data_IF_156063318652
#
_entry.id   IF_156063318652
#
_cell.length_a   1.000
_cell.length_b   1.000
_cell.length_c   1.000
_cell.angle_alpha   90.00
_cell.angle_beta   90.00
_cell.angle_gamma   90.00
#
_symmetry.space_group_name_H-M   'P 1'
#
loop_
_entity.id
_entity.type
_entity.pdbx_description
1 polymer ?
#
# COMPACT_ATOMS: atom_id res chain seq x y z
N UNK A 1 -3.16 -11.79 15.75
CA UNK A 1 -4.12 -10.70 14.99
C UNK A 1 -3.55 -9.41 14.36
N UNK A 2 -4.12 -8.88 13.34
CA UNK A 2 -2.97 -7.73 13.14
C UNK A 2 -3.71 -6.72 14.22
N UNK A 3 -2.78 -5.77 14.18
CA UNK A 3 -2.79 -4.64 15.63
C UNK A 3 -2.84 -3.22 14.60
N UNK A 4 -3.40 -2.48 15.58
CA UNK A 4 -3.31 -0.58 15.37
C UNK A 4 -2.91 -0.35 15.93
N UNK A 5 -2.30 1.24 15.79
CA UNK A 5 -1.84 2.49 16.76
C UNK A 5 -2.14 3.41 16.48
N UNK A 6 -2.72 3.85 17.08
CA UNK A 6 -2.57 5.92 16.82
C UNK A 6 -2.08 6.70 17.95
N UNK A 7 -1.44 7.91 17.57
CA UNK A 7 -0.92 8.98 18.27
C UNK A 7 -1.81 10.20 17.69
N UNK A 8 -2.09 11.30 18.71
CA UNK A 8 -1.86 12.58 18.64
C UNK A 8 -1.12 13.79 18.29
N UNK A 9 -0.99 14.22 17.44
CA UNK A 9 0.21 15.61 17.27
C UNK A 9 -0.90 16.57 17.98
N UNK A 10 0.19 17.33 18.77
CA UNK A 10 -0.49 18.92 19.46
C UNK A 10 0.67 19.20 20.11
N UNK A 11 -0.13 20.92 18.83
CA UNK A 11 0.86 22.14 19.26
C UNK A 11 0.59 23.18 20.35
N UNK A 12 1.19 23.17 21.06
CA UNK A 12 1.07 24.66 22.52
C UNK A 12 0.91 25.89 21.71
N UNK A 13 0.83 27.36 22.76
CA UNK A 13 0.91 28.51 22.12
C UNK A 13 2.31 28.93 22.05
N UNK A 14 3.26 27.99 22.24
CA UNK A 14 4.61 28.64 21.38
C UNK A 14 5.45 28.20 20.57
N UNK A 15 3.81 27.01 19.50
CA UNK A 15 4.40 25.81 18.45
C UNK A 15 5.21 25.18 19.13
N UNK A 16 5.30 24.84 20.15
CA UNK A 16 6.19 23.06 20.32
C UNK A 16 5.37 22.34 19.76
N UNK A 17 5.72 21.14 18.97
CA UNK A 17 4.68 19.69 18.61
C UNK A 17 5.20 19.00 19.70
N UNK A 18 3.87 18.07 20.05
CA UNK A 18 4.10 16.86 21.01
C UNK A 18 3.75 16.36 20.54
N UNK A 19 3.86 14.59 20.52
CA UNK A 19 3.38 13.71 19.73
C UNK A 19 3.08 12.56 20.99
N UNK A 20 1.86 12.12 20.89
CA UNK A 20 1.53 11.30 22.30
C UNK A 20 1.06 10.03 21.21
N UNK A 21 1.38 9.41 21.87
CA UNK A 21 0.65 7.50 21.35
C UNK A 21 -0.77 7.71 22.25
N UNK A 22 -1.51 6.77 22.09
CA UNK A 22 -2.74 6.71 22.65
C UNK A 22 -2.63 5.56 23.76
N UNK A 23 -3.12 5.70 25.19
CA UNK A 23 -2.97 4.68 26.36
C UNK A 23 -2.58 3.26 26.25
N UNK A 24 -3.59 2.48 25.10
CA UNK A 24 -3.34 1.10 24.37
C UNK A 24 -2.18 1.25 23.61
N UNK A 25 -0.66 0.80 23.72
CA UNK A 25 0.21 1.49 22.78
C UNK A 25 -0.43 0.42 20.99
N UNK A 26 -1.00 -0.52 21.53
CA UNK A 26 -1.47 -1.15 20.20
C UNK A 26 -3.38 -1.97 20.67
N UNK A 27 -4.03 -1.20 19.88
CA UNK A 27 -5.95 -1.76 19.73
C UNK A 27 -5.74 -3.03 19.05
N UNK A 28 -6.81 -4.16 18.52
CA UNK A 28 -6.99 -4.41 17.67
C UNK A 28 -7.56 -4.04 16.41
N UNK A 29 -7.70 -4.50 15.24
CA UNK A 29 -8.27 -3.64 13.62
C UNK A 29 -9.54 -3.58 14.30
N UNK A 30 -10.45 -2.22 13.83
CA UNK A 30 -11.62 -2.80 14.24
C UNK A 30 -12.89 -4.05 13.79
N UNK A 31 -13.84 -3.97 14.10
CA UNK A 31 -14.85 -4.98 13.90
C UNK A 31 -15.15 -5.30 12.91
N UNK A 32 -15.59 -4.52 12.59
CA UNK A 32 -16.38 -4.37 10.72
C UNK A 32 -15.52 -4.93 9.67
N UNK A 33 -14.31 -4.78 10.18
CA UNK A 33 -13.36 -5.67 9.48
C UNK A 33 -13.12 -7.13 9.07
N UNK A 34 -14.28 -7.77 10.20
CA UNK A 34 -14.78 -9.15 10.21
C UNK A 34 -15.66 -9.14 10.24
N UNK A 35 -16.61 -8.39 10.48
CA UNK A 35 -18.03 -8.14 10.64
C UNK A 35 -18.95 -8.44 9.31
N UNK A 36 -18.30 -7.96 8.00
CA UNK A 36 -18.95 -8.06 6.87
C UNK A 36 -19.26 -9.23 6.57
N UNK A 37 -20.16 -10.14 7.07
CA UNK A 37 -20.49 -11.52 6.86
C UNK A 37 -20.12 -11.79 5.01
N UNK A 38 -19.96 -11.23 4.25
CA UNK A 38 -19.89 -11.53 2.85
C UNK A 38 -18.70 -11.29 2.54
N UNK A 39 -18.51 -12.81 2.12
CA UNK A 39 -16.79 -13.06 1.78
C UNK A 39 -15.58 -12.70 2.30
N UNK A 40 -15.58 -11.69 3.15
CA UNK A 40 -14.27 -11.08 3.03
C UNK A 40 -13.22 -12.13 4.28
N UNK A 41 -13.88 -12.47 5.37
CA UNK A 41 -13.45 -13.06 6.35
C UNK A 41 -12.69 -14.39 6.55
N UNK A 42 -13.20 -14.90 4.61
CA UNK A 42 -12.93 -16.01 4.39
C UNK A 42 -11.95 -16.91 3.20
N UNK A 43 -11.28 -15.02 2.87
CA UNK A 43 -10.95 -15.11 1.66
C UNK A 43 -9.28 -15.21 1.71
N UNK A 44 -8.92 -14.48 3.20
CA UNK A 44 -7.60 -14.83 3.69
C UNK A 44 -7.25 -15.11 4.82
N UNK A 45 -6.61 -15.74 5.25
CA UNK A 45 -5.78 -16.37 6.30
C UNK A 45 -5.03 -15.15 7.28
N UNK A 46 -4.52 -14.68 6.70
CA UNK A 46 -3.34 -13.39 6.94
C UNK A 46 -3.34 -11.95 6.10
N UNK A 47 -3.04 -11.42 6.89
CA UNK A 47 -2.66 -10.22 6.03
C UNK A 47 -1.78 -8.87 6.92
N UNK A 48 -0.80 -8.14 6.36
CA UNK A 48 -0.16 -7.17 6.77
C UNK A 48 -0.27 -5.88 5.93
N UNK A 49 0.38 -4.52 6.60
CA UNK A 49 0.29 -3.44 6.17
C UNK A 49 1.44 -3.98 4.85
N UNK A 50 1.33 -2.99 3.89
CA UNK A 50 2.13 -2.98 2.64
C UNK A 50 3.83 -2.37 3.32
N UNK A 51 4.03 -1.91 3.86
CA UNK A 51 5.41 -1.42 5.01
C UNK A 51 5.24 0.22 4.68
N UNK A 52 4.86 0.87 3.19
CA UNK A 52 4.87 2.22 3.31
C UNK A 52 3.53 3.27 3.71
N UNK A 53 3.23 4.32 3.29
CA UNK A 53 2.38 5.27 4.00
C UNK A 53 1.17 4.81 3.54
N UNK A 54 -0.08 4.93 3.93
CA UNK A 54 -1.68 4.73 3.01
C UNK A 54 -1.68 6.20 3.40
N UNK A 55 -2.84 6.69 2.51
CA UNK A 55 -3.37 8.12 2.07
C UNK A 55 -4.77 8.14 2.86
N UNK A 56 -5.14 9.52 2.46
CA UNK A 56 -6.40 9.64 2.72
C UNK A 56 -7.06 10.50 1.16
N UNK A 57 -8.23 10.09 0.43
CA UNK A 57 -8.84 11.23 -0.44
C UNK A 57 -9.64 11.52 -0.18
N UNK A 58 -9.31 12.99 -0.24
CA UNK A 58 -10.16 14.31 0.32
C UNK A 58 -11.47 13.84 -0.10
N UNK A 59 -11.97 13.84 -1.58
CA UNK A 59 -12.65 14.26 -1.96
C UNK A 59 -14.05 13.26 -1.59
N UNK A 60 -13.59 12.05 -1.50
CA UNK A 60 -14.45 10.37 -1.24
C UNK A 60 -14.44 10.43 0.49
N UNK A 61 -13.71 11.37 0.87
CA UNK A 61 -13.45 11.19 2.18
C UNK A 61 -13.35 9.79 3.02
N UNK A 62 -12.09 8.81 2.42
CA UNK A 62 -11.94 7.72 2.62
C UNK A 62 -10.51 7.50 3.00
N UNK A 63 -10.16 6.70 3.61
CA UNK A 63 -8.38 6.02 4.01
C UNK A 63 -8.16 5.25 3.67
N UNK A 64 -7.16 4.65 2.67
CA UNK A 64 -6.83 3.54 1.98
C UNK A 64 -5.40 3.15 2.52
N UNK A 65 -5.38 1.90 3.08
CA UNK A 65 -4.35 1.28 3.39
C UNK A 65 -4.11 0.56 2.66
N UNK A 66 -2.43 0.36 1.95
CA UNK A 66 -1.92 -0.72 1.23
C UNK A 66 -1.35 -2.18 2.07
N UNK A 67 -1.85 -2.94 1.52
CA UNK A 67 -1.55 -4.42 2.44
C UNK A 67 -1.62 -5.64 1.53
N UNK A 68 -0.31 -6.33 1.79
CA UNK A 68 -1.11 -7.75 1.35
C UNK A 68 -1.39 -9.16 2.10
N UNK A 69 -2.02 -9.75 1.46
CA UNK A 69 -3.15 -11.24 2.50
C UNK A 69 -2.68 -12.59 1.57
N UNK A 70 -2.24 -13.44 2.42
CA UNK A 70 -2.42 -14.52 2.60
C UNK A 70 -3.70 -15.44 2.39
N UNK A 71 -3.78 -15.66 1.14
CA UNK A 71 -5.10 -16.61 0.08
C UNK A 71 -5.00 -18.16 1.14
N UNK A 72 -6.29 -18.93 0.77
CA UNK A 72 -6.51 -19.93 1.59
C UNK A 72 -5.81 -21.28 0.64
N UNK A 73 -5.17 -20.86 -0.28
CA UNK A 73 -4.44 -21.54 -1.78
C UNK A 73 -2.83 -21.19 -0.96
N UNK A 74 -2.51 -20.63 -0.24
CA UNK A 74 -1.31 -20.47 0.11
C UNK A 74 -0.87 -19.10 -0.81
N UNK A 75 -1.62 -19.11 -1.67
CA UNK A 75 -0.67 -17.34 -2.31
C UNK A 75 -1.17 -16.24 -1.75
N UNK A 76 0.18 -15.30 -1.92
CA UNK A 76 0.43 -13.90 -1.49
C UNK A 76 -0.71 -12.56 -2.67
N UNK A 77 -1.41 -11.88 -2.11
CA UNK A 77 -1.93 -11.14 -3.04
C UNK A 77 -2.10 -9.43 -2.38
N UNK A 78 -1.45 -8.77 -2.95
CA UNK A 78 -1.97 -6.93 -3.20
C UNK A 78 -3.18 -6.36 -2.87
N UNK A 79 -3.34 -5.99 -2.03
CA UNK A 79 -4.77 -5.16 -2.10
C UNK A 79 -4.88 -4.14 -1.16
N UNK A 80 -5.88 -3.50 -0.95
CA UNK A 80 -6.38 -2.08 -0.10
C UNK A 80 -7.24 -2.31 0.93
N UNK A 81 -7.32 -2.20 2.34
CA UNK A 81 -8.25 -1.57 3.31
C UNK A 81 -8.69 0.07 2.96
N UNK A 82 -10.09 -0.15 2.56
CA UNK A 82 -10.83 1.34 2.57
C UNK A 82 -11.92 1.21 3.66
N UNK A 83 -11.53 2.52 4.61
CA UNK A 83 -11.70 3.07 5.50
C UNK A 83 -12.03 4.40 5.46
N UNK A 84 -13.94 4.89 5.92
CA UNK A 84 -14.64 5.64 6.23
C UNK A 84 -13.68 7.07 7.37
N UNK A 85 -13.37 5.95 8.66
CA UNK A 85 -13.00 6.49 9.86
C UNK A 85 -11.68 5.55 9.62
N UNK A 86 -10.95 6.08 10.66
CA UNK A 86 -9.71 5.38 11.25
C UNK A 86 -9.87 4.57 12.33
N UNK A 87 -11.09 4.44 12.96
CA UNK A 87 -11.74 3.52 13.67
C UNK A 87 -13.32 2.59 13.56
N UNK A 88 -13.68 3.33 12.19
CA UNK A 88 -14.42 2.71 11.59
C UNK A 88 -14.89 2.55 10.06
N UNK A 89 -15.38 1.69 9.48
CA UNK A 89 -15.96 1.53 8.25
C UNK A 89 -14.81 1.01 7.02
N UNK A 90 -14.11 0.03 8.22
CA UNK A 90 -12.83 -0.34 7.16
C UNK A 90 -13.54 -1.80 7.04
N UNK A 91 -13.27 -2.19 5.43
CA UNK A 91 -13.61 -3.53 4.59
C UNK A 91 -12.15 -3.43 3.77
N UNK A 92 -11.65 -4.89 3.28
CA UNK A 92 -11.11 -4.83 2.12
C UNK A 92 -11.87 -4.83 0.72
N UNK A 93 -11.05 -4.22 -0.41
CA UNK A 93 -10.85 -3.91 -1.45
C UNK A 93 -11.42 -4.90 -2.24
N UNK A 94 -12.28 -5.13 -3.16
CA UNK A 94 -12.72 -6.76 -3.95
C UNK A 94 -12.17 -6.78 -4.89
N UNK A 95 -10.87 -6.01 -5.57
CA UNK A 95 -10.18 -6.45 -6.42
C UNK A 95 -8.64 -6.75 -5.41
N UNK A 96 -7.70 -7.69 -5.97
CA UNK A 96 -6.68 -8.07 -6.23
C UNK A 96 -5.83 -7.95 -7.04
N UNK A 97 -4.19 -7.52 -6.57
CA UNK A 97 -3.35 -7.76 -7.72
C UNK A 97 -2.87 -9.09 -8.04
N UNK A 98 -1.94 -9.30 -8.97
CA UNK A 98 -1.40 -10.94 -9.31
C UNK A 98 -0.76 -11.30 -8.07
N UNK A 99 -1.46 -12.91 -8.15
CA UNK A 99 -0.55 -13.85 -7.60
C UNK A 99 0.59 -13.24 -7.14
N UNK A 100 1.47 -13.37 -5.95
CA UNK A 100 2.71 -13.09 -5.91
C UNK A 100 3.01 -11.69 -5.98
N UNK A 101 2.21 -11.21 -6.02
CA UNK A 101 2.50 -9.69 -5.39
C UNK A 101 2.60 -9.35 -4.02
N UNK A 102 3.55 -8.92 -3.58
CA UNK A 102 3.71 -8.34 -2.30
C UNK A 102 3.76 -6.78 -2.20
N UNK A 103 4.79 -6.14 -0.90
CA UNK A 103 5.13 -4.75 -0.39
C UNK A 103 4.21 -3.91 -1.17
N UNK A 104 2.70 -3.55 -1.12
CA UNK A 104 2.25 -2.30 -2.00
C UNK A 104 2.05 -1.06 -1.75
N UNK A 105 2.40 -0.39 -2.16
CA UNK A 105 2.28 1.07 -1.94
C UNK A 105 1.15 1.46 -2.83
N UNK A 106 0.52 2.56 -2.56
CA UNK A 106 -0.80 3.34 -3.07
C UNK A 106 -0.77 4.75 -3.48
N UNK A 107 -1.52 5.40 -4.55
CA UNK A 107 -1.55 6.49 -4.23
C UNK A 107 -2.66 6.99 -4.53
N UNK A 108 -3.42 8.29 -4.90
CA UNK A 108 -4.69 8.47 -5.75
C UNK A 108 -4.01 9.25 -6.81
N UNK A 109 -4.64 8.89 -8.08
CA UNK A 109 -4.34 9.66 -9.49
C UNK A 109 -5.50 10.41 -9.98
N UNK A 110 -5.55 10.88 -10.97
CA UNK A 110 -6.54 11.55 -11.89
C UNK A 110 -8.08 11.22 -11.57
N UNK A 111 -9.46 11.92 -11.83
CA UNK A 111 -10.53 11.11 -11.30
C UNK A 111 -10.79 9.99 -10.54
N UNK A 112 -9.93 10.70 -9.49
CA UNK A 112 -10.00 9.84 -8.01
C UNK A 112 -10.04 8.21 -7.91
N UNK A 113 -9.05 7.74 -9.19
CA UNK A 113 -8.34 6.61 -9.16
C UNK A 113 -7.23 6.07 -8.25
N UNK A 114 -7.69 4.95 -7.64
CA UNK A 114 -5.84 4.13 -7.05
C UNK A 114 -5.29 3.99 -8.44
N UNK A 115 -4.35 4.11 -7.78
CA UNK A 115 -2.95 3.45 -8.33
C UNK A 115 -2.20 2.78 -7.13
N UNK A 116 -2.00 1.10 -7.58
CA UNK A 116 -1.20 0.63 -6.59
C UNK A 116 -0.22 0.28 -7.57
N UNK A 117 1.50 -0.26 -6.31
CA UNK A 117 2.59 -0.45 -7.20
C UNK A 117 2.61 -1.33 -6.17
N UNK A 118 3.07 -2.82 -6.32
CA UNK A 118 3.58 -4.03 -5.72
C UNK A 118 4.87 -4.83 -6.67
N UNK A 119 5.64 -5.54 -5.67
CA UNK A 119 7.00 -5.82 -6.04
C UNK A 119 6.29 -7.58 -5.98
N UNK A 120 6.41 -7.96 -7.44
CA UNK A 120 6.04 -9.34 -7.76
C UNK A 120 7.25 -10.30 -7.46
N UNK A 121 6.91 -11.13 -7.69
CA UNK A 121 7.93 -13.08 -7.59
C UNK A 121 9.16 -13.18 -9.13
N UNK A 122 8.33 -11.95 -10.26
CA UNK A 122 8.80 -11.95 -11.57
C UNK A 122 10.22 -11.08 -11.32
N UNK A 123 10.78 -10.41 -10.63
CA UNK A 123 11.30 -9.33 -10.54
C UNK A 123 10.75 -8.42 -10.74
N UNK A 124 9.93 -7.84 -11.05
CA UNK A 124 9.16 -6.93 -11.74
C UNK A 124 8.40 -5.87 -10.57
N UNK A 125 8.35 -4.84 -11.11
CA UNK A 125 6.99 -4.44 -9.99
C UNK A 125 6.15 -3.90 -10.80
N UNK A 126 5.11 -4.42 -10.34
CA UNK A 126 3.52 -4.28 -11.27
C UNK A 126 2.71 -2.92 -10.78
N UNK A 127 2.11 -2.26 -11.78
CA UNK A 127 1.53 -1.10 -11.25
C UNK A 127 0.02 -1.53 -11.86
N UNK A 128 -0.98 -0.97 -10.83
CA UNK A 128 -2.43 -1.60 -11.26
C UNK A 128 -3.49 -0.46 -11.12
N UNK A 129 -4.14 -0.29 -11.86
CA UNK A 129 -5.51 1.10 -11.65
C UNK A 129 -6.38 0.71 -11.29
N UNK A 130 -6.97 0.78 -10.42
CA UNK A 130 -8.95 0.87 -10.11
C UNK A 130 -9.58 2.23 -9.74
N UNK A 131 -11.05 1.99 -9.88
CA UNK A 131 -11.88 3.00 -9.37
C UNK A 131 -11.55 3.07 -7.56
N UNK A 132 -12.19 4.71 -7.02
CA UNK A 132 -11.88 4.65 -5.77
C UNK A 132 -12.31 3.67 -4.68
N UNK A 133 -13.01 2.63 -5.29
CA UNK A 133 -13.05 1.67 -4.12
C UNK A 133 -12.73 0.17 -4.46
N UNK A 134 -11.11 0.07 -5.40
CA UNK A 134 -10.57 -1.02 -5.45
C UNK A 134 -11.48 -2.38 -6.33
N UNK A 135 -12.32 -1.71 -6.78
CA UNK A 135 -13.40 -2.80 -7.47
C UNK A 135 -12.85 -3.96 -8.12
N UNK A 136 -12.22 -3.45 -9.12
CA UNK A 136 -10.86 -4.44 -9.86
C UNK A 136 -9.77 -3.65 -10.31
N UNK A 137 -8.45 -3.88 -9.89
CA UNK A 137 -7.03 -3.70 -10.90
C UNK A 137 -7.02 -4.48 -11.86
N UNK A 138 -6.58 -3.61 -13.11
CA UNK A 138 -6.33 -3.53 -14.11
C UNK A 138 -4.51 -3.33 -14.29
N UNK A 139 -3.53 -4.24 -14.76
CA UNK A 139 -2.31 -3.79 -14.66
C UNK A 139 -1.93 -2.82 -16.30
N UNK A 140 -1.31 -1.38 -15.75
CA UNK A 140 -0.93 -0.81 -16.61
C UNK A 140 0.49 -0.87 -17.14
N UNK A 141 0.09 -1.90 -18.08
CA UNK A 141 1.18 -2.50 -19.51
C UNK A 141 1.44 -1.33 -20.33
N UNK A 142 1.16 -0.10 -20.49
CA UNK A 142 1.72 0.77 -21.72
C UNK A 142 1.84 1.94 -20.80
N UNK A 143 2.14 1.89 -19.84
CA UNK A 143 2.39 3.17 -19.05
C UNK A 143 3.69 3.14 -17.88
N UNK A 144 3.21 2.58 -16.99
CA UNK A 144 3.99 2.47 -15.74
C UNK A 144 4.73 0.62 -15.34
N UNK A 145 3.68 -0.13 -15.54
CA UNK A 145 3.69 -1.54 -14.68
C UNK A 145 5.25 -1.99 -15.92
N UNK A 146 6.00 -2.97 -14.84
CA UNK A 146 7.55 -3.76 -15.48
C UNK A 146 8.35 -2.62 -15.37
N UNK A 147 8.14 -1.42 -16.05
CA UNK A 147 9.51 0.00 -15.73
C UNK A 147 10.30 -1.01 -14.79
N UNK A 148 10.18 -0.68 -13.72
CA UNK A 148 11.15 -0.79 -12.53
C UNK A 148 11.03 -2.59 -11.91
N UNK A 149 12.38 -2.86 -11.71
CA UNK A 149 12.90 -4.15 -11.10
C UNK A 149 13.42 -3.96 -9.99
N UNK A 150 13.56 -5.24 -9.43
CA UNK A 150 14.56 -5.42 -7.96
C UNK A 150 15.93 -5.53 -8.55
N UNK A 151 16.25 -6.42 -9.46
CA UNK A 151 17.50 -6.38 -10.43
C UNK A 151 17.41 -6.06 -11.58
N UNK A 152 18.91 -6.69 -12.19
CA UNK A 152 19.13 -6.77 -13.54
C UNK A 152 18.49 -8.11 -14.22
N UNK A 153 19.04 -9.29 -13.13
CA UNK A 153 18.49 -10.92 -13.51
C UNK A 153 16.65 -10.80 -13.11
N UNK A 154 16.15 -9.93 -12.49
CA UNK A 154 14.83 -9.93 -12.50
C UNK A 154 14.10 -11.05 -11.91
N UNK A 155 14.43 -11.29 -10.64
CA UNK A 155 13.99 -12.46 -9.97
C UNK A 155 13.86 -12.49 -8.39
N UNK A 156 12.49 -13.22 -7.86
CA UNK A 156 12.48 -13.12 -6.94
C UNK A 156 11.80 -11.29 -6.15
N UNK A 157 11.14 -11.20 -5.27
CA UNK A 157 10.79 -10.10 -5.14
C UNK A 157 12.04 -8.59 -4.49
N UNK A 158 11.56 -7.52 -5.00
CA UNK A 158 12.25 -6.61 -4.04
C UNK A 158 11.91 -6.16 -2.89
N UNK A 159 12.57 -4.86 -2.63
CA UNK A 159 12.18 -4.47 -1.47
C UNK A 159 11.28 -3.74 -1.29
N UNK A 160 10.38 -2.83 -0.77
CA UNK A 160 9.72 -1.87 -0.55
C UNK A 160 10.09 -0.34 -1.10
N UNK A 161 9.37 1.00 -1.49
CA UNK A 161 9.70 1.78 -1.57
C UNK A 161 8.64 2.78 -1.86
N UNK A 162 8.75 3.80 -2.06
CA UNK A 162 8.22 5.06 -1.96
C UNK A 162 7.35 5.24 -3.26
N UNK A 163 6.27 5.33 -3.21
CA UNK A 163 5.17 5.67 -4.40
C UNK A 163 4.38 6.76 -3.66
N UNK A 164 3.91 7.62 -4.15
CA UNK A 164 3.38 9.11 -3.60
C UNK A 164 2.95 9.66 -5.08
N UNK A 165 2.19 10.24 -4.87
CA UNK A 165 1.43 11.66 -5.91
C UNK A 165 1.72 13.00 -5.06
N UNK A 166 2.33 14.23 -5.98
CA UNK A 166 2.10 15.15 -5.49
C UNK A 166 2.00 16.57 -6.76
N UNK A 167 1.65 17.55 -5.85
CA UNK A 167 1.44 18.69 -7.30
C UNK A 167 2.83 19.55 -7.00
N UNK A 168 3.27 19.66 -8.01
CA UNK A 168 4.62 20.70 -7.95
C UNK A 168 4.35 21.31 -9.49
N UNK A 169 4.07 22.64 -8.65
CA UNK A 169 4.02 23.76 -9.43
C UNK A 169 2.98 23.88 -10.39
N UNK A 170 1.82 23.61 -9.89
CA UNK A 170 0.69 23.03 -10.35
C UNK A 170 0.98 21.53 -11.55
N UNK A 171 1.66 21.31 -11.37
CA UNK A 171 1.69 19.70 -12.09
C UNK A 171 1.73 18.48 -11.29
N UNK A 172 0.33 17.70 -11.07
CA UNK A 172 0.06 16.52 -10.41
C UNK A 172 1.43 15.36 -11.47
N UNK A 173 1.92 14.93 -10.24
CA UNK A 173 3.10 14.07 -10.83
C UNK A 173 3.23 12.99 -9.84
N UNK A 174 3.63 11.76 -10.20
CA UNK A 174 4.11 10.57 -9.19
C UNK A 174 5.89 10.65 -8.95
N UNK A 175 6.01 10.27 -7.81
CA UNK A 175 7.30 10.23 -7.16
C UNK A 175 7.72 8.61 -7.11
N UNK A 176 8.81 8.49 -7.40
CA UNK A 176 8.62 7.13 -7.02
C UNK A 176 10.16 6.86 -6.81
N UNK A 177 10.68 6.10 -5.36
CA UNK A 177 11.64 5.83 -4.66
C UNK A 177 12.01 4.31 -4.46
N UNK A 178 13.32 3.86 -4.93
CA UNK A 178 13.75 2.59 -4.93
C UNK A 178 15.03 2.34 -4.92
N UNK A 179 15.88 1.33 -4.06
CA UNK A 179 17.19 1.32 -4.58
C UNK A 179 17.47 0.31 -5.84
N UNK A 180 18.04 0.68 -6.37
CA UNK A 180 18.69 0.27 -7.77
C UNK A 180 20.20 -1.05 -6.79
N UNK A 181 20.25 -2.30 -7.34
CA UNK A 181 21.62 -2.93 -7.08
C UNK A 181 22.23 -3.47 -7.90
N UNK A 182 23.37 -2.62 -7.84
CA UNK A 182 24.56 -2.89 -8.92
C UNK A 182 25.48 -3.93 -8.36
N UNK A 183 25.30 -4.92 -9.39
CA UNK A 183 26.27 -6.07 -8.78
C UNK A 183 27.66 -5.72 -9.31
N UNK A 184 28.52 -6.01 -8.81
CA UNK A 184 29.86 -6.34 -8.97
C UNK A 184 30.42 -7.14 -8.20
N UNK A 185 30.91 -7.89 -8.43
CA UNK A 185 31.84 -9.19 -7.87
C UNK A 185 30.89 -9.61 -6.42
N UNK A 186 29.89 -10.11 -7.01
CA UNK A 186 29.29 -10.67 -5.67
C UNK A 186 28.90 -9.91 -3.74
N UNK A 187 28.94 -8.68 -4.43
CA UNK A 187 28.32 -8.00 -3.24
C UNK A 187 27.23 -7.11 -4.06
N UNK A 188 25.96 -7.58 -3.53
CA UNK A 188 24.82 -6.14 -4.35
C UNK A 188 25.16 -5.17 -3.26
N UNK A 189 25.32 -3.86 -3.77
CA UNK A 189 25.12 -2.96 -3.33
C UNK A 189 24.24 -2.24 -3.67
N UNK A 190 23.03 -1.62 -3.08
CA UNK A 190 22.01 -1.15 -3.13
C UNK A 190 22.06 0.13 -2.81
N UNK A 191 21.80 1.35 -3.63
CA UNK A 191 21.93 2.45 -3.83
C UNK A 191 20.22 3.24 -4.20
N UNK A 192 20.00 3.88 -2.87
CA UNK A 192 18.36 4.67 -3.82
C UNK A 192 18.30 6.06 -4.31
N UNK A 193 17.51 5.51 -5.26
CA UNK A 193 17.28 6.48 -6.48
C UNK A 193 15.48 6.93 -6.51
#
# INVERSE_FOLDING_TARGET
>A
MPRMADGKVSSDEEDKMEFKWQSESTSNVPHDLWEDKGANLKRFKQFLGGGGAGIKMEEVRRYVLPIQALKNDEKVVSLVILARRTSSGWKFSEGESDDGCIQPAVLEWEDRKLVMMASCEDGSRRVYMADEEGSRWTEEYDTLSRVWGNSLARKGHGVQGGFVSATINGQKVILVSRPVYSGTNGKETGRLH
#
